data_IF_072104049584
#
_entry.id   IF_072104049584
#
_cell.length_a   1.000
_cell.length_b   1.000
_cell.length_c   1.000
_cell.angle_alpha   90.00
_cell.angle_beta   90.00
_cell.angle_gamma   90.00
#
_symmetry.space_group_name_H-M   'P 1'
#
loop_
_entity.id
_entity.type
_entity.pdbx_description
1 polymer ?
#
# COMPACT_ATOMS: atom_id res chain seq x y z
N UNK A 1 -3.78 26.87 -16.62
CA UNK A 1 -3.22 25.29 -16.22
C UNK A 1 -2.82 25.15 -15.12
N UNK A 2 -2.90 25.89 -14.02
CA UNK A 2 -3.10 25.35 -12.64
C UNK A 2 -3.70 24.95 -12.06
N UNK A 3 -5.28 25.07 -12.42
CA UNK A 3 -6.25 24.07 -12.08
C UNK A 3 -6.85 22.80 -12.41
N UNK A 4 -5.70 22.38 -13.65
CA UNK A 4 -5.72 21.04 -13.79
C UNK A 4 -4.89 20.27 -12.85
N UNK A 5 -3.53 20.91 -12.46
CA UNK A 5 -2.52 20.10 -11.65
C UNK A 5 -3.31 19.61 -10.19
N UNK A 6 -4.20 20.64 -9.77
CA UNK A 6 -5.16 20.26 -9.05
C UNK A 6 -6.98 19.12 -8.63
N UNK A 7 -6.83 18.93 -9.77
CA UNK A 7 -8.06 18.31 -10.03
C UNK A 7 -7.54 17.03 -10.75
N UNK A 8 -6.16 16.57 -11.17
CA UNK A 8 -5.87 15.14 -11.74
C UNK A 8 -5.69 14.40 -10.27
N UNK A 9 -4.72 14.71 -8.90
CA UNK A 9 -4.78 13.65 -7.95
C UNK A 9 -6.07 13.52 -7.68
N UNK A 10 -7.24 14.56 -7.00
CA UNK A 10 -8.58 14.34 -7.07
C UNK A 10 -9.42 13.39 -7.75
N UNK A 11 -9.45 12.91 -8.55
CA UNK A 11 -9.40 12.06 -9.39
C UNK A 11 -9.48 10.40 -8.32
N UNK A 12 -8.33 10.47 -8.29
CA UNK A 12 -8.58 9.69 -6.70
C UNK A 12 -9.09 9.45 -5.74
N UNK A 13 -9.49 10.51 -5.01
CA UNK A 13 -11.07 10.48 -4.34
C UNK A 13 -11.92 10.90 -4.16
N UNK A 14 -12.09 11.33 -5.80
CA UNK A 14 -13.66 11.62 -6.26
C UNK A 14 -13.43 10.98 -7.82
N UNK A 15 -14.03 9.83 -8.55
CA UNK A 15 -13.42 9.82 -10.02
C UNK A 15 -14.78 10.12 -10.81
N UNK A 16 -15.92 10.89 -10.26
CA UNK A 16 -17.04 11.05 -10.58
C UNK A 16 -16.29 12.29 -11.62
N UNK A 17 -15.41 13.29 -11.30
CA UNK A 17 -14.73 14.16 -12.12
C UNK A 17 -14.20 13.71 -13.28
N UNK A 18 -14.14 12.59 -13.46
CA UNK A 18 -13.82 12.20 -15.21
C UNK A 18 -15.24 10.90 -15.22
N UNK A 19 -16.46 11.15 -15.14
CA UNK A 19 -17.39 10.57 -15.32
C UNK A 19 -17.47 9.19 -14.95
N UNK A 20 -16.76 8.61 -13.87
CA UNK A 20 -16.88 7.52 -13.57
C UNK A 20 -17.93 7.60 -11.73
N UNK A 21 -18.74 6.55 -11.98
CA UNK A 21 -19.68 6.54 -10.55
C UNK A 21 -18.69 5.09 -9.79
N UNK A 22 -17.49 4.98 -9.56
CA UNK A 22 -16.91 4.43 -8.67
C UNK A 22 -16.48 5.06 -7.50
N UNK A 23 -16.29 4.32 -6.76
CA UNK A 23 -15.28 4.92 -5.21
C UNK A 23 -14.08 5.57 -5.46
N UNK A 24 -13.97 6.19 -4.51
CA UNK A 24 -12.61 7.00 -4.40
C UNK A 24 -11.83 6.10 -3.61
N UNK A 25 -10.64 6.71 -3.00
CA UNK A 25 -9.81 5.23 -2.60
C UNK A 25 -9.52 5.72 -1.37
N UNK A 26 -10.35 5.96 -0.38
CA UNK A 26 -10.70 6.26 1.40
C UNK A 26 -11.92 5.27 1.09
N UNK A 27 -13.23 5.01 0.26
CA UNK A 27 -13.86 4.48 0.47
C UNK A 27 -13.29 3.06 0.01
N UNK A 28 -12.95 2.97 -1.03
CA UNK A 28 -12.39 1.25 -0.70
C UNK A 28 -11.28 1.24 -0.20
N UNK A 29 -10.57 1.61 0.56
CA UNK A 29 -9.98 1.37 2.16
C UNK A 29 -10.25 1.03 3.11
N UNK A 30 -11.25 1.92 3.20
CA UNK A 30 -12.90 1.50 4.19
C UNK A 30 -13.50 -0.16 4.08
N UNK A 31 -14.17 0.22 2.73
CA UNK A 31 -14.96 -0.83 2.65
C UNK A 31 -14.04 -2.64 2.77
N UNK A 32 -12.59 -2.52 2.30
CA UNK A 32 -11.89 -3.63 2.56
C UNK A 32 -11.31 -3.34 3.71
N UNK A 33 -11.43 -2.70 4.58
CA UNK A 33 -11.08 -3.10 6.29
C UNK A 33 -12.46 -3.46 6.80
N UNK A 34 -13.31 -2.96 6.35
CA UNK A 34 -14.66 -3.42 6.72
C UNK A 34 -15.37 -4.93 6.57
N UNK A 35 -14.81 -5.65 5.61
CA UNK A 35 -14.49 -7.08 4.86
C UNK A 35 -13.44 -8.33 5.53
N UNK A 36 -12.93 -7.53 6.73
CA UNK A 36 -12.47 -7.50 7.59
C UNK A 36 -12.53 -8.57 8.82
N UNK A 37 -12.13 -9.51 9.58
CA UNK A 37 -12.61 -9.72 11.14
C UNK A 37 -12.66 -8.04 11.94
N UNK A 38 -13.60 -8.01 12.76
CA UNK A 38 -13.92 -6.92 13.80
C UNK A 38 -12.88 -6.60 14.30
N UNK A 39 -11.93 -7.76 14.49
CA UNK A 39 -10.81 -7.98 15.63
C UNK A 39 -9.57 -7.15 15.72
N UNK A 40 -9.12 -7.07 14.26
CA UNK A 40 -7.83 -6.72 13.31
C UNK A 40 -8.38 -5.54 13.10
N UNK A 41 -9.87 -5.21 12.45
CA UNK A 41 -9.73 -3.66 11.79
C UNK A 41 -9.36 -2.63 12.42
N UNK A 42 -8.81 -2.20 13.58
CA UNK A 42 -8.53 -1.46 14.53
C UNK A 42 -6.83 -1.00 13.59
N UNK A 43 -6.16 -2.84 14.02
CA UNK A 43 -4.74 -2.49 13.73
C UNK A 43 -4.63 -2.18 12.45
N UNK A 44 -5.50 -2.22 11.48
CA UNK A 44 -5.86 -2.21 9.94
C UNK A 44 -5.59 -0.90 9.31
N UNK A 45 -6.27 0.05 10.61
CA UNK A 45 -7.01 1.09 10.24
C UNK A 45 -5.17 2.66 10.76
N UNK A 46 -4.94 1.26 11.75
CA UNK A 46 -3.50 2.10 12.42
C UNK A 46 -2.27 2.10 11.33
N UNK A 47 -2.80 0.99 10.62
CA UNK A 47 -1.10 0.24 10.06
C UNK A 47 -1.44 0.64 8.32
N UNK A 48 -1.80 1.87 7.95
CA UNK A 48 -2.30 1.74 6.15
C UNK A 48 -0.85 1.97 5.83
N UNK A 49 -0.18 1.40 4.89
CA UNK A 49 1.06 2.02 3.97
C UNK A 49 0.97 2.04 2.77
N UNK A 50 1.55 3.76 2.66
CA UNK A 50 1.35 3.62 0.64
C UNK A 50 2.72 3.50 -0.07
N UNK A 51 2.09 3.11 -1.10
CA UNK A 51 3.64 2.84 -1.84
C UNK A 51 3.14 2.83 -3.61
N UNK A 52 4.02 2.94 -4.34
CA UNK A 52 3.48 2.63 -6.07
C UNK A 52 3.89 4.61 -6.52
N UNK A 53 3.76 4.88 -7.44
CA UNK A 53 3.79 6.02 -8.04
C UNK A 53 3.18 7.16 -7.59
N UNK A 54 1.90 7.17 -7.51
CA UNK A 54 0.83 8.24 -6.86
C UNK A 54 1.13 8.42 -5.37
N UNK A 55 2.33 7.18 -4.53
CA UNK A 55 2.11 7.53 -3.12
C UNK A 55 3.34 8.88 -2.68
N UNK A 56 3.99 9.23 -3.99
CA UNK A 56 4.94 10.42 -3.42
C UNK A 56 4.24 11.62 -3.76
N UNK A 57 3.32 11.70 -4.40
CA UNK A 57 2.13 13.08 -4.12
C UNK A 57 2.40 13.74 -3.02
N UNK A 58 2.75 15.07 -2.72
CA UNK A 58 2.93 15.73 -1.62
C UNK A 58 1.46 16.05 -0.74
N UNK A 59 1.01 15.23 0.19
CA UNK A 59 0.17 15.49 1.19
C UNK A 59 -1.30 14.28 1.00
N UNK A 60 -0.73 13.63 0.01
CA UNK A 60 -1.84 12.66 -0.11
C UNK A 60 -1.84 12.10 1.14
N UNK A 61 -0.82 11.62 1.95
CA UNK A 61 -1.34 10.60 3.42
C UNK A 61 -1.93 11.23 4.65
N UNK A 62 -1.82 12.66 4.19
CA UNK A 62 -2.55 13.87 5.44
C UNK A 62 -3.78 13.49 4.35
N UNK A 63 -4.24 13.97 3.22
CA UNK A 63 -5.52 14.05 2.61
C UNK A 63 -6.30 12.34 2.89
N UNK A 64 -5.97 11.57 2.49
CA UNK A 64 -6.52 10.23 3.03
C UNK A 64 -6.59 9.52 4.56
N UNK A 65 -5.95 9.92 5.26
CA UNK A 65 -6.09 10.43 6.81
C UNK A 65 -7.47 10.96 6.82
N UNK A 66 -7.05 12.36 6.74
CA UNK A 66 -8.54 13.23 6.80
C UNK A 66 -9.72 12.74 6.53
N UNK A 67 -10.02 12.01 5.12
CA UNK A 67 -11.17 11.68 4.89
C UNK A 67 -11.35 10.52 5.46
N UNK A 68 -10.26 9.57 5.22
CA UNK A 68 -10.89 8.10 6.41
C UNK A 68 -11.62 8.50 7.80
N UNK A 69 -11.20 9.61 8.37
CA UNK A 69 -11.55 10.28 9.75
C UNK A 69 -12.93 10.72 10.08
N UNK A 70 -13.22 10.98 8.01
CA UNK A 70 -14.78 11.69 8.17
C UNK A 70 -15.51 10.41 7.75
N UNK A 71 -15.18 9.11 6.82
CA UNK A 71 -16.04 7.77 6.89
C UNK A 71 -16.20 7.28 8.15
N UNK A 72 -15.20 7.32 9.18
CA UNK A 72 -14.92 6.10 10.08
C UNK A 72 -16.00 7.09 10.99
N UNK A 73 -17.06 6.50 11.81
CA UNK A 73 -17.58 7.65 12.51
C UNK A 73 -17.46 6.50 13.87
N UNK A 74 -16.82 7.64 14.50
CA UNK A 74 -17.01 7.00 16.56
C UNK A 74 -15.83 6.62 17.00
N UNK A 75 -15.16 5.64 17.88
CA UNK A 75 -13.87 5.63 18.63
C UNK A 75 -13.19 5.04 18.46
N UNK A 76 -12.74 4.82 16.94
CA UNK A 76 -11.44 4.54 16.02
C UNK A 76 -10.70 5.53 15.51
N UNK A 77 -10.51 6.35 16.84
CA UNK A 77 -9.64 7.76 16.91
C UNK A 77 -8.02 7.43 16.09
N UNK A 78 -8.02 6.74 16.11
CA UNK A 78 -6.33 6.60 15.63
C UNK A 78 -6.03 5.71 14.40
N UNK A 79 -6.55 6.46 13.09
CA UNK A 79 -5.96 6.18 11.59
C UNK A 79 -4.73 6.81 11.24
N UNK A 80 -3.65 5.94 10.99
CA UNK A 80 -2.76 6.33 10.45
C UNK A 80 -1.86 5.61 9.16
N UNK A 81 -1.87 6.97 8.25
CA UNK A 81 -1.31 6.03 7.13
C UNK A 81 -0.05 7.01 7.06
N UNK A 82 0.99 5.83 6.80
CA UNK A 82 2.80 6.13 6.82
C UNK A 82 2.80 6.07 4.89
N UNK A 83 3.42 7.50 4.51
CA UNK A 83 3.84 7.74 3.48
C UNK A 83 5.32 6.93 3.47
N UNK A 84 5.82 6.47 2.53
CA UNK A 84 7.12 5.52 2.50
C UNK A 84 7.79 6.71 2.20
N UNK A 85 8.44 7.73 3.40
CA UNK A 85 8.79 8.59 3.11
C UNK A 85 10.57 8.29 2.51
N UNK A 86 11.12 8.72 1.48
CA UNK A 86 12.67 9.14 1.31
C UNK A 86 12.64 10.20 2.64
N UNK A 87 13.87 9.84 2.98
CA UNK A 87 13.99 10.54 4.09
C UNK A 87 15.08 11.75 3.44
N UNK A 88 14.68 12.71 3.71
CA UNK A 88 15.01 14.19 3.92
C UNK A 88 16.73 14.16 4.41
N UNK A 89 17.46 14.27 3.26
CA UNK A 89 18.88 14.29 3.89
C UNK A 89 19.00 15.55 5.08
N UNK A 90 19.20 14.46 6.24
CA UNK A 90 19.42 15.51 7.75
C UNK A 90 21.34 15.27 7.65
N UNK A 91 21.90 16.00 7.40
CA UNK A 91 23.55 16.16 7.61
C UNK A 91 23.87 15.74 8.68
N UNK A 92 23.77 14.57 9.24
CA UNK A 92 24.01 14.27 11.03
C UNK A 92 25.37 13.10 11.11
N UNK A 93 26.49 13.36 11.17
CA UNK A 93 27.86 12.41 10.68
C UNK A 93 27.83 11.19 11.72
N UNK A 94 26.94 10.78 12.08
CA UNK A 94 27.50 9.65 12.80
C UNK A 94 26.91 8.34 13.17
N UNK A 95 25.64 7.88 12.37
CA UNK A 95 25.03 7.05 12.02
C UNK A 95 25.26 6.04 10.39
N UNK A 96 26.45 6.36 10.17
CA UNK A 96 26.60 5.75 8.54
C UNK A 96 26.00 4.00 8.37
N UNK A 97 26.09 3.61 9.07
CA UNK A 97 26.25 1.94 8.91
C UNK A 97 25.18 1.28 9.22
N UNK A 98 23.69 2.06 9.41
CA UNK A 98 22.75 1.77 9.42
C UNK A 98 22.02 2.30 8.28
N UNK A 99 22.09 3.66 7.94
CA UNK A 99 21.50 4.49 6.77
C UNK A 99 21.96 3.96 5.13
N UNK A 100 23.01 3.00 5.04
CA UNK A 100 23.02 2.57 3.68
C UNK A 100 21.86 1.27 3.45
N UNK A 101 21.71 0.71 4.61
CA UNK A 101 20.79 -0.32 4.29
C UNK A 101 19.10 0.28 4.45
N UNK A 102 19.00 1.27 4.47
CA UNK A 102 17.86 1.92 4.58
C UNK A 102 17.27 2.67 3.02
N UNK A 103 18.73 3.53 2.55
CA UNK A 103 18.90 4.18 1.33
C UNK A 103 18.24 3.18 0.12
N UNK A 104 17.92 1.80 0.09
CA UNK A 104 17.63 0.77 -0.77
C UNK A 104 16.10 0.72 -1.42
N UNK A 105 15.61 1.53 -1.01
CA UNK A 105 14.21 1.26 -1.35
C UNK A 105 13.92 2.66 -1.20
N UNK A 106 13.36 2.26 -3.09
CA UNK A 106 12.58 3.97 -3.72
C UNK A 106 10.99 3.33 -3.09
N UNK A 107 9.85 4.44 -2.82
CA UNK A 107 8.95 4.10 -1.94
C UNK A 107 8.13 3.93 -3.44
N UNK A 108 8.33 4.41 -5.05
CA UNK A 108 7.65 3.58 -6.06
C UNK A 108 7.71 2.30 -6.20
N UNK A 109 8.22 1.80 -6.29
CA UNK A 109 9.18 0.81 -6.66
C UNK A 109 9.01 -0.62 -5.37
N UNK A 110 9.31 0.01 -4.15
CA UNK A 110 8.78 -0.93 -2.70
C UNK A 110 8.40 -1.98 -2.95
N UNK A 111 6.84 -2.16 -4.02
CA UNK A 111 6.55 -3.88 -4.06
C UNK A 111 6.93 -4.54 -4.98
N UNK A 112 7.76 -4.03 -5.60
CA UNK A 112 8.57 -4.75 -6.87
C UNK A 112 9.56 -5.39 -6.00
N UNK A 113 10.66 -4.69 -5.29
CA UNK A 113 11.62 -5.07 -4.49
C UNK A 113 11.33 -5.36 -3.75
N UNK A 114 10.22 -6.14 -2.64
CA UNK A 114 9.95 -6.55 -1.77
C UNK A 114 9.18 -7.85 -2.72
N UNK A 115 8.99 -8.14 -3.86
CA UNK A 115 8.31 -9.18 -4.49
C UNK A 115 9.75 -9.41 -4.63
N UNK A 116 10.92 -9.12 -5.32
CA UNK A 116 12.27 -9.58 -5.60
C UNK A 116 12.89 -10.04 -4.65
N UNK A 117 13.03 -9.37 -3.05
CA UNK A 117 13.56 -10.29 -2.14
C UNK A 117 12.71 -11.35 -1.51
N UNK A 118 11.35 -11.16 -1.64
CA UNK A 118 10.58 -12.09 -0.92
C UNK A 118 10.99 -13.86 -1.78
N UNK A 119 11.02 -13.40 -3.20
CA UNK A 119 11.49 -14.87 -4.01
C UNK A 119 12.44 -15.01 -4.12
N UNK A 120 13.53 -14.45 -3.29
CA UNK A 120 15.21 -15.29 -3.08
C UNK A 120 15.12 -16.13 -1.69
N UNK A 121 13.79 -15.61 -1.01
CA UNK A 121 14.10 -16.81 0.08
C UNK A 121 13.71 -18.39 0.06
N UNK A 122 14.78 -18.80 0.39
CA UNK A 122 14.24 -20.46 1.18
C UNK A 122 12.75 -20.84 0.82
N UNK A 123 12.15 -19.78 2.43
CA UNK A 123 10.71 -20.89 2.55
C UNK A 123 9.85 -20.54 1.72
N UNK A 124 10.12 -19.18 0.69
CA UNK A 124 9.10 -18.72 -0.50
C UNK A 124 9.09 -19.23 -1.87
N UNK A 125 10.28 -20.49 -1.90
CA UNK A 125 10.23 -21.53 -3.12
C UNK A 125 9.75 -22.70 -2.82
N UNK A 126 9.41 -22.63 -1.17
CA UNK A 126 8.37 -24.06 -1.24
C UNK A 126 6.91 -24.05 -2.02
N UNK A 127 7.24 -22.99 -1.93
CA UNK A 127 5.14 -22.12 -2.66
C UNK A 127 5.12 -22.19 -3.88
N UNK A 128 6.53 -22.27 -4.81
CA UNK A 128 6.48 -22.51 -6.04
C UNK A 128 5.82 -22.96 -6.64
N UNK A 129 4.48 -23.29 -7.32
CA UNK A 129 4.47 -24.86 -8.40
C UNK A 129 5.34 -24.75 -9.36
N UNK A 130 5.85 -26.16 -9.62
CA UNK A 130 6.65 -26.64 -10.62
C UNK A 130 6.10 -26.66 -11.05
N UNK A 131 6.49 -27.11 -12.78
CA UNK A 131 5.66 -27.63 -14.06
C UNK A 131 5.92 -28.91 -13.78
N UNK A 132 6.22 -30.08 -13.37
CA UNK A 132 5.41 -31.38 -12.46
C UNK A 132 4.63 -31.31 -12.02
N UNK A 133 4.23 -30.27 -10.47
CA UNK A 133 2.93 -30.26 -10.24
C UNK A 133 1.80 -29.55 -11.02
N UNK A 134 2.06 -28.81 -11.77
CA UNK A 134 1.02 -28.24 -12.74
C UNK A 134 0.75 -29.35 -14.04
N UNK A 135 1.29 -30.24 -14.22
CA UNK A 135 1.18 -31.01 -14.69
C UNK A 135 0.56 -32.46 -14.57
N UNK A 136 0.48 -33.00 -12.82
CA UNK A 136 -0.15 -33.58 -12.76
C UNK A 136 -1.03 -32.94 -11.49
N UNK A 137 -1.33 -31.82 -11.06
CA UNK A 137 -2.73 -31.53 -10.43
C UNK A 137 -3.44 -30.64 -11.28
N UNK A 138 -3.29 -29.46 -12.40
CA UNK A 138 -3.61 -28.47 -13.45
C UNK A 138 -3.70 -27.64 -12.31
N UNK A 139 -5.08 -27.31 -13.38
CA UNK A 139 -4.87 -25.28 -12.41
C UNK A 139 -5.37 -25.88 -11.10
N UNK A 140 -5.96 -26.23 -10.43
CA UNK A 140 -6.42 -26.61 -9.25
C UNK A 140 -5.42 -26.70 -8.09
N UNK A 141 -4.07 -26.78 -8.70
CA UNK A 141 -2.83 -26.73 -7.28
C UNK A 141 -2.91 -24.87 -6.69
N UNK A 142 -3.26 -24.48 -7.56
CA UNK A 142 -3.16 -22.94 -7.55
C UNK A 142 -4.56 -22.72 -6.30
N UNK A 143 -5.11 -23.28 -6.08
CA UNK A 143 -6.26 -23.30 -4.83
C UNK A 143 -5.90 -23.53 -3.56
N UNK A 144 -4.42 -24.65 -3.82
CA UNK A 144 -4.00 -25.36 -2.65
C UNK A 144 -2.58 -24.82 -2.14
N UNK A 145 -2.07 -23.81 -3.29
CA UNK A 145 -0.44 -23.29 -3.10
C UNK A 145 -0.44 -21.73 -2.73
N UNK A 146 -1.57 -21.40 -3.87
CA UNK A 146 -1.96 -19.71 -3.44
C UNK A 146 -3.29 -19.32 -2.53
N UNK A 147 -3.14 -18.31 -1.88
CA UNK A 147 -3.93 -17.49 -0.54
C UNK A 147 -4.96 -16.91 -1.34
#
# INVERSE_FOLDING_TARGET
MEDQRLRWPEVLFKPSFIGKEELGIPDLCHNSIKRCNIDIRKDLYYNILLSGGNAIFNGLSDRLTNELKKIVEGALSKIRVFPLKEKEKKEDKDEKDNEERMKKYDTKLAVWQGGAVASNLEQFKSQWITKEEYEENSATIIHRKCF
#
